data_IF_843517345403
#
_entry.id   IF_843517345403
#
_cell.length_a   1.000
_cell.length_b   1.000
_cell.length_c   1.000
_cell.angle_alpha   90.00
_cell.angle_beta   90.00
_cell.angle_gamma   90.00
#
_symmetry.space_group_name_H-M   'P 1'
#
loop_
_entity.id
_entity.type
_entity.pdbx_description
1 polymer ?
#
# COMPACT_ATOMS: atom_id res chain seq x y z
N UNK A 1 -8.49 -22.06 24.99
CA UNK A 1 -7.63 -23.53 24.84
C UNK A 1 -8.60 -24.78 26.37
N UNK A 2 -9.01 -23.88 27.32
CA UNK A 2 -9.61 -24.55 27.82
C UNK A 2 -11.19 -25.31 27.38
N UNK A 3 -11.96 -24.66 26.64
CA UNK A 3 -12.64 -25.13 26.04
C UNK A 3 -12.80 -25.84 24.66
N UNK A 4 -11.26 -26.32 24.44
CA UNK A 4 -10.51 -27.16 23.75
C UNK A 4 -10.24 -28.38 24.04
N UNK A 5 -10.32 -28.43 25.48
CA UNK A 5 -9.36 -29.81 26.51
C UNK A 5 -10.53 -30.23 26.74
N UNK A 6 -12.12 -29.26 27.43
CA UNK A 6 -12.93 -29.61 27.23
C UNK A 6 -13.52 -31.35 26.00
N UNK A 7 -13.46 -30.51 25.07
CA UNK A 7 -14.01 -31.58 23.89
C UNK A 7 -13.46 -32.73 23.68
N UNK A 8 -12.19 -32.68 24.29
CA UNK A 8 -11.42 -34.05 23.64
C UNK A 8 -11.33 -35.01 25.38
N UNK A 9 -12.12 -34.52 26.07
CA UNK A 9 -12.46 -34.75 27.68
C UNK A 9 -10.76 -35.69 28.70
N UNK A 10 -10.38 -34.23 28.32
CA UNK A 10 -9.27 -34.41 29.22
C UNK A 10 -9.60 -33.44 30.18
N UNK A 11 -8.96 -34.07 31.53
CA UNK A 11 -9.27 -33.20 32.57
C UNK A 11 -8.16 -32.12 33.32
N UNK A 12 -8.95 -31.05 32.95
CA UNK A 12 -8.25 -29.75 33.41
C UNK A 12 -8.15 -29.16 34.46
N UNK A 13 -7.80 -28.13 34.92
CA UNK A 13 -7.53 -27.00 36.27
C UNK A 13 -7.25 -25.77 35.72
N UNK A 14 -8.35 -24.93 35.99
CA UNK A 14 -8.02 -23.37 34.97
C UNK A 14 -7.58 -22.98 36.88
N UNK A 15 -6.48 -22.38 37.14
CA UNK A 15 -6.11 -21.54 38.18
C UNK A 15 -5.36 -20.06 37.63
N UNK A 16 -5.70 -19.09 38.61
CA UNK A 16 -4.88 -17.92 38.26
C UNK A 16 -4.00 -18.05 38.94
N UNK A 17 -3.28 -18.89 40.02
CA UNK A 17 -2.51 -18.53 40.88
C UNK A 17 -1.32 -19.72 40.36
N UNK A 18 -0.17 -18.78 40.93
CA UNK A 18 1.27 -19.51 40.20
C UNK A 18 1.75 -21.20 40.66
N UNK A 19 1.05 -20.90 41.65
CA UNK A 19 1.37 -22.61 42.69
C UNK A 19 0.20 -23.35 42.77
N UNK A 20 0.03 -24.29 41.90
CA UNK A 20 -0.62 -25.54 41.34
C UNK A 20 0.16 -26.61 40.96
N UNK A 21 0.18 -27.56 42.14
CA UNK A 21 0.72 -29.03 41.21
C UNK A 21 -0.37 -29.66 40.73
N UNK A 22 0.07 -29.97 39.55
CA UNK A 22 -1.19 -31.09 39.11
C UNK A 22 -1.44 -32.67 39.97
N UNK A 23 -2.50 -33.22 39.81
CA UNK A 23 -2.10 -34.57 40.16
C UNK A 23 -2.07 -35.10 38.92
N UNK A 24 -1.76 -36.41 39.29
CA UNK A 24 -0.76 -37.30 38.21
C UNK A 24 -1.91 -37.64 36.59
N UNK A 25 -1.85 -37.20 35.73
CA UNK A 25 -2.61 -37.34 34.27
C UNK A 25 -3.39 -36.24 34.79
N UNK A 26 -3.54 -34.84 34.96
CA UNK A 26 -4.13 -33.62 35.03
C UNK A 26 -3.65 -32.69 34.08
N UNK A 27 -4.21 -31.76 33.68
CA UNK A 27 -3.71 -30.64 32.65
C UNK A 27 -3.83 -29.13 33.13
N UNK A 28 -2.88 -29.09 34.12
CA UNK A 28 -3.38 -27.28 34.60
C UNK A 28 -3.24 -26.10 33.65
N UNK A 29 -4.34 -25.66 33.09
CA UNK A 29 -3.80 -23.89 32.78
C UNK A 29 -4.08 -23.11 33.33
N UNK A 30 -2.51 -22.36 32.91
CA UNK A 30 -2.16 -21.53 34.03
C UNK A 30 -1.89 -19.95 32.63
N UNK A 31 -2.46 -19.22 33.36
CA UNK A 31 -2.18 -17.54 32.49
C UNK A 31 -1.12 -17.01 33.22
N UNK A 32 -0.28 -16.83 32.10
CA UNK A 32 1.48 -16.19 31.69
C UNK A 32 2.10 -16.04 30.70
N UNK A 33 2.95 -15.59 30.85
CA UNK A 33 4.23 -14.95 29.33
C UNK A 33 5.16 -16.58 29.63
N UNK A 34 4.74 -17.12 28.24
CA UNK A 34 5.91 -18.23 28.13
C UNK A 34 6.41 -18.22 27.16
N UNK A 35 7.87 -18.10 26.61
CA UNK A 35 7.52 -18.25 25.14
C UNK A 35 7.98 -19.35 24.59
N UNK A 36 7.92 -20.63 25.06
CA UNK A 36 8.61 -22.19 24.33
C UNK A 36 8.12 -22.60 26.57
N UNK A 37 7.95 -23.77 25.93
CA UNK A 37 7.20 -24.94 26.35
C UNK A 37 9.10 -25.75 26.82
N UNK A 38 8.73 -26.36 28.08
CA UNK A 38 9.75 -27.18 28.67
C UNK A 38 9.61 -28.07 29.28
N UNK A 39 10.58 -29.32 29.60
CA UNK A 39 10.19 -30.50 30.16
C UNK A 39 10.97 -30.52 32.21
N UNK A 40 10.93 -30.75 32.90
CA UNK A 40 11.01 -31.41 34.42
C UNK A 40 11.23 -33.01 33.93
N UNK A 41 12.28 -33.74 33.36
CA UNK A 41 11.80 -35.18 33.72
C UNK A 41 12.09 -35.80 34.57
N UNK A 42 12.67 -35.13 36.01
CA UNK A 42 12.74 -35.86 37.12
C UNK A 42 11.87 -35.20 38.21
N UNK A 43 10.68 -34.54 37.61
CA UNK A 43 9.58 -34.98 38.52
C UNK A 43 8.37 -35.48 37.48
N UNK A 44 8.69 -35.82 36.09
CA UNK A 44 7.91 -36.01 35.06
C UNK A 44 6.43 -34.51 34.73
N UNK A 45 6.90 -33.75 34.80
CA UNK A 45 6.07 -32.60 34.32
C UNK A 45 6.82 -31.93 33.53
N UNK A 46 5.45 -31.71 32.28
CA UNK A 46 5.87 -30.62 30.98
C UNK A 46 4.91 -29.75 31.36
N UNK A 47 5.79 -28.61 30.71
CA UNK A 47 5.01 -26.82 30.07
C UNK A 47 4.86 -26.82 28.51
N UNK A 48 4.18 -26.51 27.90
CA UNK A 48 3.35 -26.01 26.61
C UNK A 48 3.26 -24.54 26.90
N UNK A 49 3.77 -23.94 25.50
CA UNK A 49 3.39 -22.66 25.68
C UNK A 49 2.40 -22.43 24.20
N UNK A 50 1.46 -21.53 24.07
CA UNK A 50 0.47 -21.41 23.12
C UNK A 50 1.19 -21.98 21.77
N UNK A 51 2.39 -21.21 21.37
CA UNK A 51 3.10 -21.61 20.43
C UNK A 51 3.41 -22.40 19.63
N UNK A 52 4.05 -23.55 20.93
CA UNK A 52 4.43 -25.01 20.71
C UNK A 52 3.24 -25.82 20.45
N UNK A 53 1.77 -25.38 20.55
CA UNK A 53 0.46 -25.81 20.30
C UNK A 53 0.27 -25.98 18.91
N UNK A 54 0.10 -24.23 18.63
CA UNK A 54 -0.28 -23.65 17.46
C UNK A 54 1.16 -22.88 16.84
N UNK A 55 1.27 -23.77 15.99
CA UNK A 55 2.31 -23.49 15.21
C UNK A 55 1.73 -22.79 14.20
N UNK A 56 2.05 -21.17 14.13
CA UNK A 56 1.57 -20.80 13.09
C UNK A 56 3.20 -20.03 12.45
N UNK A 57 3.75 -21.58 11.12
CA UNK A 57 4.97 -20.79 10.50
C UNK A 57 3.96 -19.40 9.60
N UNK A 58 3.87 -18.54 9.91
CA UNK A 58 3.58 -17.16 9.36
C UNK A 58 4.96 -16.62 8.36
N UNK A 59 4.38 -17.07 7.15
CA UNK A 59 5.80 -16.19 6.13
C UNK A 59 4.97 -15.10 5.82
N UNK A 60 5.42 -14.40 6.51
CA UNK A 60 5.59 -12.92 6.06
C UNK A 60 6.06 -12.73 4.88
N UNK A 61 5.55 -12.43 4.20
CA UNK A 61 6.52 -11.97 2.52
C UNK A 61 5.99 -10.41 2.35
N UNK A 62 7.09 -9.64 3.42
CA UNK A 62 6.82 -8.25 3.02
C UNK A 62 7.65 -7.95 1.86
N UNK A 63 6.47 -7.78 0.82
CA UNK A 63 7.44 -6.77 -0.15
C UNK A 63 7.00 -5.32 0.07
N UNK A 64 8.37 -4.77 -0.23
CA UNK A 64 8.81 -3.22 0.52
C UNK A 64 7.96 -3.16 -0.73
N UNK A 65 6.98 -1.55 -0.89
CA UNK A 65 6.39 -0.87 -1.62
C UNK A 65 7.32 -0.13 -2.77
N UNK A 66 7.13 -0.10 -3.78
CA UNK A 66 7.78 -0.41 -5.41
C UNK A 66 7.75 1.16 -5.10
N UNK A 67 8.90 2.19 -4.71
CA UNK A 67 9.34 3.35 -4.84
C UNK A 67 8.29 4.15 -6.34
N UNK A 68 7.26 4.25 -6.94
CA UNK A 68 6.10 4.89 -7.96
C UNK A 68 6.76 5.67 -8.96
N UNK A 69 8.04 6.40 -8.61
CA UNK A 69 8.62 7.12 -9.70
C UNK A 69 9.40 6.34 -10.66
N UNK A 70 10.43 5.21 -10.48
CA UNK A 70 11.09 4.77 -10.81
C UNK A 70 10.25 3.74 -11.79
N UNK A 71 9.56 3.07 -11.69
CA UNK A 71 9.00 2.03 -12.87
C UNK A 71 8.33 2.83 -14.08
N UNK A 72 7.82 3.86 -14.30
CA UNK A 72 7.19 4.28 -15.30
C UNK A 72 8.33 4.22 -16.80
N UNK A 73 9.55 4.56 -16.42
CA UNK A 73 10.32 4.26 -17.37
C UNK A 73 10.99 3.28 -18.11
N UNK A 74 10.98 2.00 -16.92
CA UNK A 74 11.43 0.74 -18.12
C UNK A 74 10.25 0.16 -18.88
N UNK A 75 9.00 0.49 -18.76
CA UNK A 75 7.96 0.21 -20.20
C UNK A 75 8.01 0.85 -20.98
N UNK A 76 9.01 2.29 -21.15
CA UNK A 76 8.57 3.43 -22.51
C UNK A 76 9.27 2.25 -23.92
N UNK A 77 8.85 2.58 -24.68
CA UNK A 77 8.69 1.85 -25.97
C UNK A 77 8.81 3.03 -26.82
N UNK A 78 9.89 2.74 -27.81
CA UNK A 78 9.57 3.67 -29.46
C UNK A 78 8.21 3.50 -29.96
N UNK A 79 7.48 4.76 -30.13
CA UNK A 79 5.86 4.84 -30.60
C UNK A 79 4.79 5.12 -29.19
N UNK A 80 5.55 5.55 -27.92
CA UNK A 80 4.93 5.64 -26.59
C UNK A 80 4.83 7.23 -26.77
N UNK A 81 3.27 7.55 -26.30
CA UNK A 81 3.55 9.08 -25.92
C UNK A 81 4.01 9.79 -24.51
N UNK A 82 4.36 10.30 -24.40
CA UNK A 82 5.15 11.13 -22.80
C UNK A 82 4.90 12.68 -22.98
N UNK A 83 4.81 13.07 -21.88
CA UNK A 83 4.78 14.44 -21.54
C UNK A 83 5.91 14.49 -21.18
N UNK A 84 6.46 16.21 -21.49
CA UNK A 84 7.25 16.65 -21.28
C UNK A 84 6.60 17.61 -20.24
N UNK A 85 7.66 18.50 -19.35
CA UNK A 85 6.77 18.94 -18.33
C UNK A 85 6.96 21.02 -18.44
N UNK A 86 7.53 21.26 -19.83
CA UNK A 86 7.91 22.18 -20.70
C UNK A 86 7.38 22.13 -21.84
N UNK A 87 7.32 21.13 -22.36
CA UNK A 87 6.11 21.01 -24.13
C UNK A 87 5.29 20.28 -24.07
N UNK A 88 5.19 19.67 -23.46
CA UNK A 88 3.76 18.82 -23.56
C UNK A 88 4.05 17.42 -24.20
N UNK A 89 2.57 16.67 -24.57
CA UNK A 89 2.57 15.53 -24.87
C UNK A 89 3.62 15.58 -26.66
N UNK A 90 3.86 14.80 -26.60
CA UNK A 90 4.98 14.22 -27.61
C UNK A 90 4.95 12.76 -27.78
N UNK A 91 5.55 12.09 -29.25
CA UNK A 91 5.70 10.57 -28.99
C UNK A 91 7.59 10.76 -28.73
N UNK A 92 7.37 9.55 -28.40
CA UNK A 92 8.57 8.87 -27.64
C UNK A 92 9.60 8.05 -29.03
N UNK A 93 10.56 8.02 -29.31
CA UNK A 93 11.41 7.94 -30.84
C UNK A 93 12.29 6.16 -30.36
N UNK A 94 12.97 6.72 -29.27
CA UNK A 94 14.17 6.02 -28.43
C UNK A 94 15.25 6.80 -27.77
N UNK A 95 16.01 5.64 -27.58
CA UNK A 95 17.56 6.82 -27.66
C UNK A 95 18.74 7.06 -28.59
N UNK A 96 18.77 8.02 -28.52
CA UNK A 96 20.38 8.45 -29.33
C UNK A 96 21.47 8.78 -28.95
N UNK A 97 22.59 8.25 -29.39
CA UNK A 97 23.82 9.02 -29.01
C UNK A 97 24.09 9.98 -29.91
N UNK A 98 24.53 11.53 -29.63
CA UNK A 98 25.38 12.43 -30.25
C UNK A 98 26.23 12.69 -30.03
N UNK A 99 27.55 12.67 -30.54
CA UNK A 99 29.02 14.04 -30.40
C UNK A 99 28.67 15.05 -29.86
N UNK A 100 28.52 15.98 -28.85
CA UNK A 100 29.15 16.97 -28.81
C UNK A 100 30.01 17.51 -27.51
N UNK A 101 30.40 18.57 -28.50
CA UNK A 101 31.70 18.80 -27.20
C UNK A 101 32.79 17.84 -27.46
N UNK A 102 33.46 17.12 -28.08
CA UNK A 102 33.74 15.48 -28.36
C UNK A 102 33.86 15.05 -27.11
N UNK A 103 32.26 14.52 -26.25
CA UNK A 103 31.72 13.79 -25.53
C UNK A 103 30.70 12.98 -26.48
N UNK A 104 30.94 11.84 -26.27
CA UNK A 104 29.68 11.18 -26.47
C UNK A 104 28.72 11.42 -25.69
N UNK A 105 27.57 12.03 -25.68
CA UNK A 105 26.45 12.23 -24.63
C UNK A 105 24.97 11.51 -25.10
N UNK A 106 24.22 10.51 -24.39
CA UNK A 106 23.20 9.86 -24.75
C UNK A 106 21.97 10.86 -24.08
N UNK A 107 20.88 10.97 -25.59
CA UNK A 107 19.64 11.98 -25.48
C UNK A 107 18.39 11.05 -25.70
N UNK A 108 17.56 11.58 -25.17
CA UNK A 108 15.97 10.87 -25.58
C UNK A 108 15.67 11.76 -26.92
N UNK A 109 14.83 10.98 -28.00
CA UNK A 109 14.30 11.63 -28.89
C UNK A 109 12.74 11.36 -29.03
N UNK A 110 12.07 12.82 -29.08
CA UNK A 110 10.48 13.25 -28.62
C UNK A 110 10.12 14.04 -29.97
N UNK A 111 9.46 13.61 -30.86
CA UNK A 111 8.19 14.04 -31.86
C UNK A 111 6.95 14.46 -31.92
N UNK A 112 7.17 16.02 -32.12
CA UNK A 112 5.97 16.70 -31.86
C UNK A 112 5.32 16.88 -32.91
N UNK A 113 4.28 17.87 -33.06
CA UNK A 113 3.26 18.41 -34.00
C UNK A 113 4.12 18.70 -35.22
N UNK A 114 3.84 18.63 -36.32
CA UNK A 114 4.34 18.86 -37.42
C UNK A 114 5.57 18.71 -37.81
N UNK A 115 6.12 17.39 -37.21
CA UNK A 115 7.41 16.77 -37.52
C UNK A 115 8.77 17.47 -36.51
N UNK A 116 7.84 18.44 -35.45
CA UNK A 116 9.30 19.48 -34.64
C UNK A 116 9.83 18.50 -33.97
N UNK A 117 11.35 17.84 -34.19
CA UNK A 117 12.10 17.24 -32.75
C UNK A 117 12.77 17.81 -31.69
N UNK A 118 12.79 17.16 -30.32
CA UNK A 118 13.09 17.63 -29.57
C UNK A 118 14.35 16.78 -28.88
N UNK A 119 15.60 16.80 -28.89
CA UNK A 119 16.51 16.01 -27.79
C UNK A 119 16.57 16.66 -26.46
N UNK A 120 16.49 15.36 -25.39
CA UNK A 120 16.47 15.78 -23.77
C UNK A 120 17.31 14.73 -23.30
N UNK A 121 18.44 15.24 -22.81
CA UNK A 121 19.69 14.63 -22.42
C UNK A 121 19.00 13.83 -21.29
N UNK A 122 19.73 12.10 -21.55
CA UNK A 122 19.22 11.54 -20.03
C UNK A 122 19.31 12.00 -18.73
N UNK A 123 19.78 12.75 -18.49
CA UNK A 123 20.29 13.72 -16.98
C UNK A 123 18.85 14.59 -16.77
N UNK A 124 18.33 14.94 -17.63
CA UNK A 124 16.98 15.59 -17.51
C UNK A 124 15.38 14.85 -17.67
N UNK A 125 15.70 13.54 -17.72
CA UNK A 125 14.99 12.46 -17.94
C UNK A 125 13.35 12.65 -16.43
N UNK A 126 13.61 13.30 -15.92
CA UNK A 126 13.01 13.49 -14.85
C UNK A 126 11.85 14.66 -15.20
N UNK A 127 12.44 15.28 -16.23
CA UNK A 127 11.20 16.24 -16.81
C UNK A 127 10.21 15.67 -18.07
N UNK A 128 10.57 14.04 -18.04
CA UNK A 128 9.51 13.51 -19.16
C UNK A 128 8.93 12.37 -18.11
N UNK A 129 7.76 12.38 -18.76
CA UNK A 129 6.76 11.61 -17.53
C UNK A 129 6.21 10.28 -19.02
N UNK A 130 5.63 9.11 -18.65
CA UNK A 130 4.65 8.15 -19.66
C UNK A 130 3.34 9.11 -19.57
N UNK A 131 2.67 9.13 -20.81
CA UNK A 131 1.33 9.36 -21.31
C UNK A 131 0.61 8.58 -20.77
N UNK A 132 0.19 8.51 -19.53
CA UNK A 132 -0.99 7.07 -19.28
C UNK A 132 -2.29 7.75 -19.47
N UNK A 133 -2.67 6.71 -20.50
CA UNK A 133 -3.98 6.74 -20.59
C UNK A 133 -5.09 6.98 -20.20
N UNK A 134 -6.19 7.60 -19.77
CA UNK A 134 -7.49 6.98 -19.33
C UNK A 134 -8.52 7.26 -20.50
N UNK A 135 -8.79 5.80 -20.94
CA UNK A 135 -9.15 5.85 -22.31
C UNK A 135 -8.83 5.52 -23.65
N UNK A 136 -9.50 5.43 -24.69
CA UNK A 136 -9.21 5.02 -25.88
C UNK A 136 -9.13 5.87 -26.80
N UNK A 137 -9.12 7.11 -26.72
CA UNK A 137 -8.39 8.06 -27.92
C UNK A 137 -7.04 8.71 -28.25
N UNK A 138 -6.60 9.06 -29.38
CA UNK A 138 -5.00 9.14 -29.06
C UNK A 138 -5.09 10.50 -28.67
N UNK A 139 -3.75 11.08 -27.84
CA UNK A 139 -3.77 12.20 -27.40
C UNK A 139 -3.28 13.18 -28.78
N UNK A 140 -3.70 14.58 -28.48
CA UNK A 140 -3.32 15.30 -29.57
C UNK A 140 -2.14 15.65 -29.83
N UNK A 141 -0.92 15.69 -30.20
CA UNK A 141 0.67 16.25 -30.17
C UNK A 141 0.88 17.57 -29.94
N UNK A 142 1.33 18.04 -28.85
CA UNK A 142 1.85 19.46 -29.24
C UNK A 142 2.70 19.92 -30.02
N UNK A 143 2.86 21.46 -30.14
CA UNK A 143 3.41 21.77 -31.03
C UNK A 143 4.82 22.74 -30.12
N UNK A 144 5.91 22.47 -31.03
CA UNK A 144 6.74 23.64 -29.77
C UNK A 144 6.81 24.56 -30.15
N UNK A 145 7.42 25.35 -29.15
CA UNK A 145 7.19 26.89 -29.57
C UNK A 145 5.67 27.32 -28.79
N UNK A 146 4.79 26.31 -29.19
CA UNK A 146 3.60 27.31 -29.35
C UNK A 146 2.76 27.04 -27.32
N UNK A 147 2.51 28.59 -27.19
CA UNK A 147 2.16 28.75 -25.39
C UNK A 147 0.21 28.03 -25.57
N UNK A 148 0.04 26.99 -26.73
CA UNK A 148 -1.05 26.28 -25.97
C UNK A 148 -0.38 25.16 -25.02
N UNK A 149 0.05 24.66 -24.76
CA UNK A 149 0.86 23.70 -23.51
C UNK A 149 0.74 24.37 -22.48
N UNK A 150 1.38 25.79 -21.91
CA UNK A 150 1.35 26.63 -21.46
C UNK A 150 -0.23 27.74 -20.58
N UNK A 151 -0.98 27.67 -21.85
CA UNK A 151 -2.73 27.47 -21.61
C UNK A 151 -3.16 26.59 -21.15
N UNK A 152 -2.98 25.56 -21.73
CA UNK A 152 -3.48 24.35 -20.54
C UNK A 152 -3.04 24.22 -19.29
N UNK A 153 -1.69 23.80 -19.03
CA UNK A 153 -1.15 24.23 -17.93
C UNK A 153 -1.92 25.17 -16.80
N UNK A 154 -1.84 25.86 -17.00
CA UNK A 154 -2.60 27.36 -16.60
C UNK A 154 -4.93 26.91 -16.17
N UNK A 155 -5.30 26.88 -17.14
CA UNK A 155 -6.66 26.29 -17.14
C UNK A 155 -6.87 25.17 -16.08
N UNK A 156 -5.72 23.99 -16.32
CA UNK A 156 -5.80 23.39 -15.07
C UNK A 156 -5.60 23.31 -13.96
N UNK A 157 -4.46 24.34 -13.63
CA UNK A 157 -3.85 24.85 -12.64
C UNK A 157 -5.54 25.42 -11.96
N UNK A 158 -5.69 26.44 -12.53
CA UNK A 158 -7.01 26.89 -12.03
C UNK A 158 -8.11 26.18 -11.68
N UNK A 159 -8.54 25.15 -12.25
CA UNK A 159 -9.51 24.18 -12.29
C UNK A 159 -9.39 23.32 -10.66
N UNK A 160 -8.05 23.07 -10.65
CA UNK A 160 -7.60 21.74 -9.30
C UNK A 160 -7.23 23.59 -8.47
N UNK A 161 -7.43 24.39 -8.64
CA UNK A 161 -7.56 25.29 -6.97
C UNK A 161 -8.76 26.10 -6.58
N UNK A 162 -9.77 25.69 -8.02
CA UNK A 162 -11.18 25.47 -7.47
C UNK A 162 -11.41 24.68 -7.33
N UNK A 163 -10.86 23.11 -7.24
CA UNK A 163 -12.04 21.99 -6.52
C UNK A 163 -10.94 22.00 -5.06
N UNK A 164 -9.90 22.38 -5.07
CA UNK A 164 -9.20 22.62 -3.70
C UNK A 164 -9.49 23.87 -2.31
N UNK A 165 -10.19 24.52 -2.96
CA UNK A 165 -11.42 25.47 -2.34
C UNK A 165 -12.24 24.85 -1.76
N UNK A 166 -13.05 24.21 -3.26
CA UNK A 166 -14.48 23.40 -2.50
C UNK A 166 -14.34 22.67 -1.56
N UNK A 167 -13.57 21.58 -1.66
CA UNK A 167 -12.90 20.36 -0.30
C UNK A 167 -12.89 21.61 0.79
N UNK A 168 -12.31 22.37 0.78
CA UNK A 168 -11.94 23.11 2.06
C UNK A 168 -12.54 24.00 2.80
N UNK A 169 -14.05 24.51 1.56
CA UNK A 169 -14.94 24.93 2.21
C UNK A 169 -15.78 23.79 2.41
N UNK A 170 -16.04 22.73 2.21
CA UNK A 170 -16.41 21.50 2.70
C UNK A 170 -16.39 20.79 4.03
N UNK A 171 -14.81 20.60 3.94
CA UNK A 171 -14.83 20.46 5.39
C UNK A 171 -14.81 21.30 6.72
N UNK A 172 -14.60 22.64 6.26
CA UNK A 172 -14.87 23.65 7.13
C UNK A 172 -16.36 23.71 7.80
N UNK A 173 -17.01 23.52 6.65
CA UNK A 173 -18.72 23.34 7.21
C UNK A 173 -18.83 22.15 7.72
N UNK A 174 -18.22 20.69 7.13
CA UNK A 174 -18.39 19.91 8.27
C UNK A 174 -17.94 19.75 9.39
N UNK A 175 -17.02 20.86 9.52
CA UNK A 175 -16.47 20.48 10.97
C UNK A 175 -17.23 21.00 12.22
N UNK A 176 -18.15 22.77 11.39
CA UNK A 176 -18.91 23.11 12.25
C UNK A 176 -20.26 22.65 12.86
N UNK A 177 -20.32 21.69 11.80
CA UNK A 177 -22.01 20.76 11.82
C UNK A 177 -21.72 20.05 12.66
N UNK A 178 -22.86 20.14 14.29
CA UNK A 178 -22.76 19.06 15.06
C UNK A 178 -23.19 17.63 14.39
N UNK A 179 -22.44 16.33 13.90
CA UNK A 179 -23.22 15.73 13.35
C UNK A 179 -23.84 14.70 14.23
N UNK A 180 -24.03 13.41 13.73
CA UNK A 180 -24.73 12.41 15.12
C UNK A 180 -23.13 11.36 15.50
N UNK A 181 -22.94 11.39 16.91
CA UNK A 181 -22.16 10.39 17.05
C UNK A 181 -22.67 9.38 17.08
N UNK A 182 -22.01 8.08 16.67
CA UNK A 182 -22.60 6.87 17.08
C UNK A 182 -22.63 6.29 18.50
N UNK A 183 -22.71 5.28 18.92
CA UNK A 183 -22.26 4.92 20.57
C UNK A 183 -20.99 3.69 19.83
N UNK A 184 -20.24 3.27 20.83
CA UNK A 184 -19.31 2.50 20.84
C UNK A 184 -19.59 1.16 20.90
N UNK A 185 -19.36 0.03 19.81
CA UNK A 185 -20.11 -1.13 19.59
C UNK A 185 -20.49 -1.77 21.12
N UNK A 186 -21.53 -3.10 20.88
CA UNK A 186 -22.17 -4.25 21.31
C UNK A 186 -21.75 -4.72 21.30
N UNK A 187 -22.47 -5.69 22.04
CA UNK A 187 -22.34 -7.96 21.91
C UNK A 187 -22.98 -7.98 20.44
N UNK A 188 -23.97 -7.71 20.30
CA UNK A 188 -24.72 -8.04 18.94
C UNK A 188 -23.25 -7.19 17.56
N UNK A 189 -22.44 -6.43 17.89
CA UNK A 189 -21.80 -6.00 16.46
C UNK A 189 -20.72 -7.30 16.20
N UNK A 190 -20.16 -7.41 17.58
CA UNK A 190 -19.30 -8.57 17.98
C UNK A 190 -19.91 -9.93 17.30
N UNK A 191 -21.13 -9.89 17.23
CA UNK A 191 -21.87 -11.57 16.89
C UNK A 191 -22.29 -11.35 15.37
N UNK A 192 -22.34 -10.45 14.93
CA UNK A 192 -21.86 -9.90 13.31
C UNK A 192 -20.51 -9.88 12.38
N UNK A 193 -19.75 -9.69 13.39
CA UNK A 193 -18.44 -9.57 13.02
C UNK A 193 -17.79 -11.07 12.67
N UNK A 194 -18.30 -11.76 13.79
CA UNK A 194 -18.03 -13.23 13.62
C UNK A 194 -18.88 -14.21 12.80
N UNK A 195 -19.62 -13.27 12.35
CA UNK A 195 -20.64 -13.78 11.02
C UNK A 195 -19.90 -14.00 9.66
N UNK A 196 -19.05 -13.66 9.60
CA UNK A 196 -18.40 -13.07 8.34
C UNK A 196 -16.94 -14.21 8.43
N UNK A 197 -17.39 -14.94 7.41
CA UNK A 197 -16.19 -16.52 7.21
C UNK A 197 -14.36 -16.37 7.09
N UNK A 198 -14.20 -14.77 6.57
CA UNK A 198 -13.02 -14.55 6.53
C UNK A 198 -11.85 -13.28 7.35
N UNK A 199 -10.80 -13.87 7.43
CA UNK A 199 -9.76 -12.83 8.04
C UNK A 199 -9.81 -11.63 7.79
N UNK A 200 -9.89 -10.98 8.18
CA UNK A 200 -9.10 -9.79 7.93
C UNK A 200 -8.30 -9.10 7.49
N UNK A 201 -7.79 -8.78 6.23
CA UNK A 201 -6.25 -8.39 6.32
C UNK A 201 -5.96 -7.15 6.63
N UNK A 202 -4.60 -7.09 7.16
CA UNK A 202 -3.74 -5.63 8.28
C UNK A 202 -4.65 -4.45 7.37
N UNK A 203 -4.53 -4.44 6.10
CA UNK A 203 -5.41 -3.39 5.45
C UNK A 203 -6.34 -2.72 6.08
N UNK A 204 -7.32 -4.00 5.99
CA UNK A 204 -8.87 -3.70 6.28
C UNK A 204 -9.02 -3.31 8.06
N UNK A 205 -8.17 -4.28 8.44
CA UNK A 205 -8.00 -4.04 10.58
C UNK A 205 -7.73 -2.51 10.34
N UNK A 206 -6.87 -1.95 9.47
CA UNK A 206 -6.28 -0.58 10.03
C UNK A 206 -7.91 0.47 9.43
N UNK A 207 -8.17 -0.05 8.30
CA UNK A 207 -9.27 0.93 7.77
C UNK A 207 -10.79 1.22 8.45
N UNK A 208 -11.40 -0.07 9.58
CA UNK A 208 -12.15 -0.76 10.46
C UNK A 208 -11.57 0.48 11.76
N UNK A 209 -10.41 0.72 11.81
CA UNK A 209 -10.34 1.64 13.12
C UNK A 209 -9.58 3.21 13.00
N UNK A 210 -9.87 3.29 11.83
CA UNK A 210 -9.53 4.98 11.48
C UNK A 210 -11.12 5.12 11.13
#
# INVERSE_FOLDING_TARGET
>A
MASLLSQSEILHLESSTSFVFPEDGAVVLLVGSLRHGFSYPQEKIAFFSEKDIFTEEKVIVSRLPAKPFLSHFRDLKGGDYVVHADYGIGLFMGLMKMEIERKNREFIEIIYKDEDKLFVPVEDLNLVQKYSKVGSSVPLLNKLGSPSWERTKARIKKAIEKMAKELLHLYAQRKTMKGFSFSLGGDWQSEFERTFEYEETEDQLSAIKE
#
